data_IF_872931293326
#
_entry.id   IF_872931293326
#
_cell.length_a   1.000
_cell.length_b   1.000
_cell.length_c   1.000
_cell.angle_alpha   90.00
_cell.angle_beta   90.00
_cell.angle_gamma   90.00
#
_symmetry.space_group_name_H-M   'P 1'
#
loop_
_entity.id
_entity.type
_entity.pdbx_description
1 polymer ?
#
# COMPACT_ATOMS: atom_id res chain seq x y z
N UNK A 1 6.15 -17.27 21.38
CA UNK A 1 6.19 -15.69 21.00
C UNK A 1 5.77 -15.56 19.52
N UNK A 2 6.37 -16.16 18.54
CA UNK A 2 6.38 -16.21 17.27
C UNK A 2 4.67 -16.49 16.33
N UNK A 3 4.35 -17.83 16.98
CA UNK A 3 3.24 -18.34 16.86
C UNK A 3 1.90 -17.60 17.20
N UNK A 4 2.01 -17.32 18.32
CA UNK A 4 0.76 -16.05 18.86
C UNK A 4 0.53 -14.88 17.76
N UNK A 5 1.93 -14.62 17.60
CA UNK A 5 2.11 -13.35 16.61
C UNK A 5 1.68 -13.54 15.32
N UNK A 6 1.58 -14.58 14.79
CA UNK A 6 1.56 -15.19 13.25
C UNK A 6 0.06 -15.03 13.55
N UNK A 7 -1.04 -15.81 14.42
CA UNK A 7 -2.11 -16.21 14.48
C UNK A 7 -3.36 -14.78 14.53
N UNK A 8 -2.64 -13.44 14.95
CA UNK A 8 -3.13 -12.49 14.99
C UNK A 8 -2.84 -11.95 13.90
N UNK A 9 -1.87 -12.17 12.98
CA UNK A 9 -1.93 -10.73 11.78
C UNK A 9 -2.69 -12.07 10.74
N UNK A 10 -2.88 -13.34 10.79
CA UNK A 10 -4.01 -14.22 10.31
C UNK A 10 -5.52 -13.76 10.45
N UNK A 11 -5.70 -13.59 12.10
CA UNK A 11 -7.01 -13.38 12.27
C UNK A 11 -7.19 -11.59 11.78
N UNK A 12 -6.47 -10.83 11.73
CA UNK A 12 -6.71 -9.34 11.58
C UNK A 12 -6.75 -9.81 9.66
N UNK A 13 -6.18 -10.00 8.84
CA UNK A 13 -6.52 -10.25 7.34
C UNK A 13 -7.31 -11.07 7.39
N UNK A 14 -7.89 -11.86 7.82
CA UNK A 14 -9.43 -12.38 7.77
C UNK A 14 -10.76 -10.94 7.87
N UNK A 15 -9.98 -10.74 9.53
CA UNK A 15 -10.96 -9.85 9.42
C UNK A 15 -11.42 -8.25 8.28
N UNK A 16 -10.31 -7.75 8.31
CA UNK A 16 -10.31 -7.02 7.09
C UNK A 16 -10.88 -7.74 5.62
N UNK A 17 -10.87 -8.54 5.40
CA UNK A 17 -11.15 -9.15 4.07
C UNK A 17 -12.87 -9.16 4.58
N UNK A 18 -13.48 -9.97 5.75
CA UNK A 18 -15.00 -9.49 5.75
C UNK A 18 -15.01 -7.82 5.46
N UNK A 19 -14.67 -7.17 5.98
CA UNK A 19 -15.11 -6.21 6.04
C UNK A 19 -14.83 -5.16 4.82
N UNK A 20 -13.92 -5.92 4.01
CA UNK A 20 -13.88 -5.54 2.71
C UNK A 20 -15.24 -6.28 1.43
N UNK A 21 -15.87 -7.31 2.07
CA UNK A 21 -16.94 -7.81 1.17
C UNK A 21 -18.03 -6.98 1.62
N UNK A 22 -18.23 -6.32 3.41
CA UNK A 22 -19.26 -5.79 3.84
C UNK A 22 -19.58 -4.60 2.80
N UNK A 23 -18.35 -3.65 2.25
CA UNK A 23 -18.25 -2.23 1.65
C UNK A 23 -18.53 -2.64 0.20
N UNK A 24 -18.07 -3.66 -0.40
CA UNK A 24 -18.95 -4.24 -1.47
C UNK A 24 -20.13 -4.31 -1.86
N UNK A 25 -21.08 -5.01 -0.41
CA UNK A 25 -22.98 -5.73 -0.66
C UNK A 25 -22.69 -4.02 -0.28
N UNK A 26 -22.77 -2.54 0.49
CA UNK A 26 -23.08 -1.74 0.46
C UNK A 26 -23.17 -0.21 -0.92
N UNK A 27 -23.02 -1.33 -1.76
CA UNK A 27 -22.64 -1.08 -3.39
C UNK A 27 -21.14 -0.01 -3.73
N UNK A 28 -20.40 -0.30 -3.22
CA UNK A 28 -18.92 0.13 -3.32
C UNK A 28 -18.18 -0.81 -4.38
N UNK A 29 -17.68 -0.38 -5.47
CA UNK A 29 -16.56 -0.60 -6.34
C UNK A 29 -15.81 -0.53 -6.42
N UNK A 30 -14.72 -2.01 -6.29
CA UNK A 30 -13.19 -2.00 -5.93
C UNK A 30 -12.51 -3.12 -6.67
N UNK A 31 -11.68 -2.90 -7.16
CA UNK A 31 -10.47 -4.13 -7.93
C UNK A 31 -10.65 -5.29 -6.58
N UNK A 32 -11.53 -6.36 -6.91
CA UNK A 32 -11.77 -7.29 -5.58
C UNK A 32 -10.30 -8.19 -5.79
N UNK A 33 -9.48 -8.65 -7.05
CA UNK A 33 -8.52 -9.47 -6.74
C UNK A 33 -7.76 -8.65 -5.98
N UNK A 34 -7.15 -8.15 -7.12
CA UNK A 34 -5.92 -7.10 -6.52
C UNK A 34 -5.69 -6.59 -4.88
N UNK A 35 -7.16 -6.35 -4.62
CA UNK A 35 -7.15 -6.02 -2.92
C UNK A 35 -7.16 -7.28 -2.12
N UNK A 36 -7.94 -8.14 -2.49
CA UNK A 36 -7.57 -9.68 -1.62
C UNK A 36 -6.33 -9.78 -1.61
N UNK A 37 -4.97 -9.67 -2.68
CA UNK A 37 -4.03 -10.29 -2.66
C UNK A 37 -2.92 -9.58 -1.50
N UNK A 38 -3.32 -8.30 -1.14
CA UNK A 38 -2.80 -7.21 -0.71
C UNK A 38 -2.86 -7.45 0.81
N UNK A 39 -4.12 -7.73 1.32
CA UNK A 39 -4.47 -7.51 2.96
C UNK A 39 -3.03 -7.95 3.86
N UNK A 40 -2.60 -9.69 3.69
CA UNK A 40 -1.38 -10.09 3.98
C UNK A 40 -0.01 -9.70 4.81
N UNK A 41 0.15 -8.90 3.56
CA UNK A 41 1.25 -7.69 3.24
C UNK A 41 0.77 -6.35 4.06
N UNK A 42 -0.30 -5.94 4.05
CA UNK A 42 -0.70 -4.42 4.68
C UNK A 42 -0.56 -4.61 5.69
N UNK A 43 -1.20 -5.94 6.81
CA UNK A 43 -1.37 -6.58 7.55
C UNK A 43 0.14 -6.36 8.41
N UNK A 44 1.16 -7.27 7.75
CA UNK A 44 2.41 -7.66 7.97
C UNK A 44 3.40 -5.94 8.33
N UNK A 45 3.11 -5.47 7.65
CA UNK A 45 3.40 -4.04 7.38
C UNK A 45 2.94 -2.41 8.20
N UNK A 46 1.49 -2.76 8.37
CA UNK A 46 0.99 -1.83 9.33
C UNK A 46 0.71 -2.23 10.90
N UNK A 47 0.72 -3.62 11.04
CA UNK A 47 0.38 -4.05 12.36
C UNK A 47 2.15 -4.54 13.14
N UNK A 48 2.81 -4.99 12.06
CA UNK A 48 4.08 -5.69 12.15
C UNK A 48 4.81 -4.41 12.68
N UNK A 49 4.52 -2.89 12.68
CA UNK A 49 5.28 -1.49 13.32
C UNK A 49 6.32 -1.87 11.99
N UNK A 50 6.69 -1.88 10.90
CA UNK A 50 6.70 -1.08 9.58
C UNK A 50 6.80 -0.32 9.56
N UNK A 51 5.41 0.25 9.83
CA UNK A 51 5.30 1.89 9.00
C UNK A 51 4.34 1.56 9.56
N UNK A 52 4.40 2.89 10.95
CA UNK A 52 3.43 3.61 11.67
C UNK A 52 2.52 5.16 11.30
N UNK A 53 2.08 4.71 11.03
CA UNK A 53 1.20 6.28 10.72
C UNK A 53 0.87 7.27 11.34
N UNK A 54 0.83 7.21 12.83
CA UNK A 54 0.74 7.97 13.79
C UNK A 54 2.20 9.16 14.24
N UNK A 55 2.96 8.43 13.61
CA UNK A 55 4.52 9.11 13.91
C UNK A 55 4.75 10.06 12.52
N UNK A 56 5.42 11.23 13.05
CA UNK A 56 5.40 12.11 11.99
C UNK A 56 6.70 12.15 10.92
N UNK A 57 7.46 11.58 11.71
CA UNK A 57 8.91 10.63 11.09
C UNK A 57 9.06 9.12 10.54
N UNK A 58 7.89 8.75 10.40
CA UNK A 58 7.43 7.65 9.40
C UNK A 58 8.16 7.09 8.59
N UNK A 59 9.05 5.65 8.01
CA UNK A 59 8.71 5.36 7.11
C UNK A 59 8.10 5.71 5.91
N UNK A 60 8.05 5.29 4.93
CA UNK A 60 7.39 6.01 3.34
C UNK A 60 7.00 4.61 3.17
N UNK A 61 5.45 4.61 2.55
CA UNK A 61 4.70 3.30 2.01
C UNK A 61 4.16 3.46 0.75
N UNK A 62 4.20 3.06 -0.30
CA UNK A 62 4.18 3.13 -2.00
C UNK A 62 3.19 2.02 -2.28
N UNK A 63 2.09 2.14 -2.35
CA UNK A 63 0.91 0.90 -3.02
C UNK A 63 1.34 0.99 -4.66
N UNK A 64 2.32 0.66 -5.31
CA UNK A 64 2.18 0.56 -6.90
C UNK A 64 0.97 0.33 -7.53
N UNK A 65 0.54 -1.05 -7.15
CA UNK A 65 -0.71 -1.50 -7.42
C UNK A 65 -2.07 -0.72 -6.95
N UNK A 66 -1.70 0.83 -7.50
CA UNK A 66 -3.06 1.68 -6.78
C UNK A 66 -4.40 0.68 -6.72
N UNK A 67 -4.63 0.62 -7.85
CA UNK A 67 -5.88 -0.16 -7.90
C UNK A 67 -6.66 -1.25 -6.39
N UNK A 68 -5.51 -1.65 -5.83
CA UNK A 68 -5.49 -2.08 -4.63
C UNK A 68 -6.15 -1.28 -3.40
N UNK A 69 -6.03 -0.17 -3.71
CA UNK A 69 -6.05 1.14 -2.76
C UNK A 69 -7.54 0.98 -1.60
N UNK A 70 -8.30 -0.30 -2.05
CA UNK A 70 -9.30 -0.92 -0.90
C UNK A 70 -9.08 -1.45 0.39
N UNK A 71 -7.55 -1.98 0.04
CA UNK A 71 -6.47 -2.68 1.26
C UNK A 71 -6.03 -1.40 2.41
N UNK A 72 -5.29 -1.07 1.59
CA UNK A 72 -5.21 0.22 2.82
C UNK A 72 -6.35 1.12 2.69
N UNK A 73 -7.04 1.49 2.71
CA UNK A 73 -8.21 2.27 2.85
C UNK A 73 -8.96 1.53 4.35
N UNK A 74 -9.10 0.44 3.91
CA UNK A 74 -9.54 -0.67 4.70
C UNK A 74 -8.85 -0.65 6.33
N UNK A 75 -7.51 -1.01 6.14
CA UNK A 75 -6.07 -1.05 7.16
C UNK A 75 -6.28 0.44 7.56
N UNK A 76 -6.40 1.00 7.34
CA UNK A 76 -6.26 2.80 7.86
C UNK A 76 -8.15 2.81 8.70
N UNK A 77 -9.08 2.71 7.96
CA UNK A 77 -10.58 2.96 8.83
C UNK A 77 -10.39 1.43 10.34
N UNK A 78 -9.76 0.18 10.09
CA UNK A 78 -9.13 -0.58 11.23
C UNK A 78 -8.21 -0.15 12.29
N UNK A 79 -7.52 0.74 11.89
CA UNK A 79 -6.83 1.81 13.23
C UNK A 79 -7.03 2.96 12.86
N UNK A 80 -8.77 3.37 13.38
CA UNK A 80 -9.66 4.50 13.40
C UNK A 80 -8.93 6.16 12.98
N UNK A 81 -8.34 5.80 11.67
CA UNK A 81 -7.46 7.39 11.19
C UNK A 81 -8.43 7.65 10.37
N UNK A 82 -9.41 6.81 9.51
CA UNK A 82 -10.59 7.23 8.77
C UNK A 82 -11.70 6.64 9.20
N UNK A 83 -13.04 6.87 8.64
CA UNK A 83 -14.40 6.53 9.06
C UNK A 83 -14.77 5.91 7.57
N UNK A 84 -15.99 5.40 7.65
CA UNK A 84 -16.97 5.15 6.18
C UNK A 84 -17.56 6.13 6.35
N UNK A 85 -17.48 7.48 6.53
CA UNK A 85 -18.36 8.50 6.19
C UNK A 85 -17.35 9.10 5.38
N UNK A 86 -16.19 9.39 5.97
CA UNK A 86 -14.96 9.85 4.78
C UNK A 86 -14.85 9.01 3.82
N UNK A 87 -14.90 7.44 3.70
CA UNK A 87 -15.10 6.97 2.81
C UNK A 87 -16.27 7.53 1.50
N UNK A 88 -17.36 7.11 2.40
CA UNK A 88 -18.80 6.98 1.24
C UNK A 88 -18.26 8.66 0.56
N UNK A 89 -17.75 9.94 1.53
CA UNK A 89 -17.71 11.43 1.02
C UNK A 89 -17.17 11.10 -0.22
N UNK A 90 -15.30 10.72 -0.40
CA UNK A 90 -14.54 10.50 -1.04
C UNK A 90 -14.73 9.86 -2.16
N UNK A 91 -15.31 8.68 -2.55
CA UNK A 91 -15.96 7.82 -3.26
C UNK A 91 -16.83 8.45 -3.97
N UNK A 92 -17.32 9.45 -3.76
CA UNK A 92 -18.40 10.18 -4.44
C UNK A 92 -17.44 10.90 -5.74
N UNK A 93 -16.41 11.74 -5.16
CA UNK A 93 -15.83 12.55 -5.34
C UNK A 93 -14.71 12.59 -6.34
N UNK A 94 -14.09 11.54 -5.87
CA UNK A 94 -12.79 10.73 -6.56
C UNK A 94 -13.55 10.45 -7.67
N UNK A 95 -13.77 10.24 -8.64
CA UNK A 95 -13.81 9.69 -10.05
C UNK A 95 -12.37 8.33 -10.20
N UNK A 96 -13.03 7.54 -9.04
CA UNK A 96 -12.06 6.72 -8.75
C UNK A 96 -12.02 5.60 -9.96
N UNK A 97 -11.04 5.85 -10.73
CA UNK A 97 -10.79 4.90 -11.85
C UNK A 97 -9.35 4.23 -10.85
N UNK A 98 -10.19 3.79 -9.51
CA UNK A 98 -9.38 3.10 -9.01
C UNK A 98 -8.22 2.77 -7.86
N UNK A 99 -7.59 4.52 -8.05
CA UNK A 99 -6.40 4.57 -7.60
C UNK A 99 -5.96 5.65 -6.64
N UNK A 100 -5.00 5.27 -5.93
CA UNK A 100 -5.04 6.48 -4.60
C UNK A 100 -4.39 7.73 -5.16
N UNK A 101 -4.66 8.45 -4.43
CA UNK A 101 -4.36 9.85 -4.78
C UNK A 101 -3.72 10.92 -3.15
N UNK A 102 -2.22 11.35 -3.32
CA UNK A 102 -2.20 12.32 -2.22
C UNK A 102 -2.79 13.03 -1.56
N UNK A 103 -3.35 13.53 -2.67
CA UNK A 103 -4.24 14.99 -2.60
C UNK A 103 -5.25 14.74 -1.45
N UNK A 104 -6.15 13.46 -1.55
CA UNK A 104 -7.29 13.17 -0.88
C UNK A 104 -6.63 12.61 0.36
N UNK A 105 -5.42 11.61 0.47
CA UNK A 105 -4.88 11.31 1.62
C UNK A 105 -3.37 11.16 2.15
N UNK A 106 -3.48 12.05 3.76
CA UNK A 106 -2.08 12.38 4.24
C UNK A 106 -1.42 11.00 4.48
N UNK A 107 -2.36 9.62 4.62
CA UNK A 107 -1.36 8.82 4.00
C UNK A 107 -1.14 7.98 3.13
N UNK A 108 -1.11 8.54 1.89
CA UNK A 108 -0.35 7.72 0.81
C UNK A 108 0.81 9.05 0.33
N UNK A 109 1.56 8.19 -0.01
CA UNK A 109 2.82 8.77 -0.21
C UNK A 109 3.12 9.08 -1.71
N UNK A 110 2.48 8.73 -2.46
CA UNK A 110 2.57 9.01 -3.91
C UNK A 110 1.42 8.44 -4.79
N UNK A 111 0.64 8.83 -5.68
CA UNK A 111 0.21 8.91 -7.09
C UNK A 111 0.63 7.66 -7.55
N UNK A 112 -0.45 6.82 -7.56
CA UNK A 112 -0.30 5.21 -8.15
C UNK A 112 -1.55 5.40 -9.68
N UNK A 113 -1.01 4.39 -10.62
CA UNK A 113 -1.74 4.32 -11.17
C UNK A 113 -1.07 3.56 -13.09
N UNK A 114 -0.18 4.66 -13.25
CA UNK A 114 1.04 4.23 -13.87
C UNK A 114 1.67 3.25 -13.72
N UNK A 115 1.60 2.02 -13.83
CA UNK A 115 2.13 0.74 -13.82
C UNK A 115 4.47 1.15 -13.85
N UNK A 116 5.03 0.40 -13.52
CA UNK A 116 6.28 0.41 -13.34
C UNK A 116 7.04 1.49 -12.66
N UNK A 117 5.87 2.96 -12.56
CA UNK A 117 6.57 4.31 -12.35
C UNK A 117 7.18 4.57 -10.92
N UNK A 118 6.60 3.97 -9.88
CA UNK A 118 6.60 3.94 -8.57
C UNK A 118 7.64 3.28 -7.87
N UNK A 119 8.90 2.45 -8.38
CA UNK A 119 10.11 2.38 -8.17
C UNK A 119 11.08 3.07 -8.20
N UNK A 120 10.92 3.81 -9.57
CA UNK A 120 11.60 5.02 -9.99
C UNK A 120 11.73 6.12 -9.19
N UNK A 121 10.74 6.26 -8.06
CA UNK A 121 9.83 7.17 -7.43
C UNK A 121 10.69 6.94 -5.95
N UNK A 122 10.24 5.64 -5.60
CA UNK A 122 11.01 5.04 -4.51
C UNK A 122 12.38 5.12 -4.70
N UNK A 123 13.13 5.24 -5.51
CA UNK A 123 14.41 4.97 -5.60
C UNK A 123 14.75 6.91 -5.14
N UNK A 124 14.31 8.00 -6.07
CA UNK A 124 14.07 9.11 -5.14
C UNK A 124 13.96 9.47 -3.72
N UNK A 125 13.19 9.22 -3.45
CA UNK A 125 12.68 9.15 -1.82
C UNK A 125 14.06 8.55 -0.81
N UNK A 126 13.92 7.51 -1.42
CA UNK A 126 15.43 6.18 -0.78
C UNK A 126 16.53 7.48 -0.75
N UNK A 127 17.12 8.05 -1.84
CA UNK A 127 18.18 8.78 -2.11
C UNK A 127 18.62 9.96 -1.12
N UNK A 128 16.84 10.67 -1.15
CA UNK A 128 16.76 12.05 -0.29
C UNK A 128 16.64 11.83 1.36
N UNK A 129 16.41 10.42 1.62
CA UNK A 129 16.09 10.30 3.05
C UNK A 129 16.77 8.75 3.69
N UNK A 130 17.77 9.06 3.67
CA UNK A 130 18.74 7.74 4.05
C UNK A 130 18.52 6.72 5.28
N UNK A 131 17.94 7.67 6.12
CA UNK A 131 17.37 7.31 7.28
C UNK A 131 16.11 6.68 7.63
N UNK A 132 15.23 6.75 6.35
CA UNK A 132 13.90 6.11 6.14
C UNK A 132 13.93 4.86 5.65
N UNK A 133 13.11 3.94 5.86
CA UNK A 133 13.11 2.66 4.92
C UNK A 133 11.62 3.16 4.35
N UNK A 134 11.76 2.77 2.70
CA UNK A 134 10.79 2.79 1.38
C UNK A 134 10.37 1.45 1.56
N UNK A 135 9.04 1.38 1.60
CA UNK A 135 8.26 -0.05 1.11
C UNK A 135 7.58 0.26 -0.03
N UNK A 136 7.71 -0.97 -1.08
CA UNK A 136 6.84 -0.59 -2.54
C UNK A 136 6.05 -2.18 -2.08
N UNK A 137 4.94 -2.14 -2.53
CA UNK A 137 4.09 -3.05 -2.84
C UNK A 137 3.49 -2.89 -4.29
N UNK A 138 4.64 -4.21 -5.21
CA UNK A 138 4.37 -4.17 -6.73
C UNK A 138 3.42 -5.24 -7.19
N UNK A 139 2.32 -4.94 -8.51
CA UNK A 139 2.12 -6.38 -8.53
C UNK A 139 2.69 -7.50 -9.32
N UNK A 140 2.47 -8.37 -10.12
CA UNK A 140 3.61 -9.31 -10.80
C UNK A 140 3.89 -9.29 -12.00
N UNK A 141 2.35 -8.56 -12.86
CA UNK A 141 2.59 -7.98 -14.00
C UNK A 141 2.84 -6.29 -14.13
N UNK A 142 2.83 -5.95 -13.31
CA UNK A 142 3.82 -4.46 -13.19
C UNK A 142 5.21 -4.98 -13.05
N UNK A 143 5.51 -6.13 -12.69
CA UNK A 143 7.38 -6.52 -12.52
C UNK A 143 7.14 -6.27 -13.91
N UNK A 144 7.44 -7.02 -15.25
CA UNK A 144 7.14 -6.74 -16.22
C UNK A 144 7.65 -5.89 -17.16
N UNK A 145 7.33 -4.42 -16.50
CA UNK A 145 7.88 -3.29 -16.99
C UNK A 145 9.06 -3.27 -17.13
N UNK A 146 9.58 -2.68 -17.96
CA UNK A 146 11.14 -2.48 -18.42
C UNK A 146 11.39 -1.19 -17.30
N UNK A 147 10.62 -0.26 -17.15
CA UNK A 147 11.05 0.80 -16.57
C UNK A 147 11.41 0.66 -14.91
N UNK A 148 10.96 -0.53 -14.54
CA UNK A 148 10.68 -1.19 -13.00
C UNK A 148 12.73 -1.61 -12.64
N UNK A 149 12.87 -2.78 -14.03
CA UNK A 149 14.18 -3.08 -14.27
C UNK A 149 15.28 -1.53 -14.41
N UNK A 150 14.74 -0.87 -14.88
CA UNK A 150 16.13 0.59 -15.04
C UNK A 150 16.18 1.04 -13.71
N UNK A 151 15.48 0.85 -13.04
CA UNK A 151 15.15 0.97 -11.87
C UNK A 151 15.98 0.20 -10.35
N UNK A 152 15.90 -0.58 -11.10
CA UNK A 152 16.52 -2.13 -9.72
C UNK A 152 17.78 -2.26 -10.36
N UNK A 153 18.12 -1.54 -11.54
CA UNK A 153 19.93 -1.36 -11.63
C UNK A 153 19.76 -0.41 -11.18
N UNK A 154 19.42 0.57 -11.29
CA UNK A 154 20.21 2.07 -10.23
C UNK A 154 19.87 1.76 -8.88
N UNK A 155 19.30 0.82 -8.45
CA UNK A 155 19.21 0.61 -7.06
C UNK A 155 21.09 0.09 -6.37
N UNK A 156 20.58 -1.00 -7.70
CA UNK A 156 21.87 -1.84 -7.66
C UNK A 156 23.31 -1.41 -7.58
N UNK A 157 23.65 -0.42 -8.28
CA UNK A 157 24.81 -0.13 -9.01
C UNK A 157 24.70 0.94 -7.44
N UNK A 158 23.89 2.04 -7.30
CA UNK A 158 23.93 3.05 -6.34
C UNK A 158 24.44 2.61 -5.01
N UNK A 159 23.90 1.29 -4.68
CA UNK A 159 23.73 0.60 -3.49
C UNK A 159 22.72 1.09 -2.59
N UNK A 160 21.70 1.27 -2.79
CA UNK A 160 20.90 2.06 -2.60
C UNK A 160 19.95 1.02 -1.36
N UNK A 161 20.37 0.80 -0.11
CA UNK A 161 19.57 -0.17 0.62
C UNK A 161 18.69 0.06 2.10
N UNK A 162 17.32 1.24 1.50
CA UNK A 162 16.47 1.53 2.08
C UNK A 162 15.51 1.65 1.72
N UNK A 163 15.57 0.18 0.78
CA UNK A 163 14.00 0.09 -0.53
C UNK A 163 13.71 -1.05 -0.03
N UNK A 164 12.36 -1.68 0.49
CA UNK A 164 12.01 -2.77 0.24
C UNK A 164 10.72 -3.19 -1.17
N UNK A 165 11.23 -4.12 -2.01
CA UNK A 165 10.06 -4.12 -2.80
C UNK A 165 9.20 -5.45 -2.88
N UNK A 166 8.33 -5.76 -2.93
CA UNK A 166 7.55 -6.66 -2.72
C UNK A 166 6.70 -6.81 -3.55
N UNK A 167 6.70 -7.80 -3.78
CA UNK A 167 5.93 -8.39 -5.26
C UNK A 167 4.50 -9.06 -4.92
N UNK A 168 3.37 -8.87 -5.10
CA UNK A 168 2.23 -9.41 -4.78
C UNK A 168 2.17 -10.21 -6.06
N UNK A 169 1.91 -11.29 -5.72
CA UNK A 169 1.50 -12.37 -6.67
C UNK A 169 0.42 -13.62 -6.50
#
# INVERSE_FOLDING_TARGET
MEKNLRIKFLEKGKKLRKDFIKILLEGFKFHVGGTLSCFDICVLLFYGNFINLEKKNRNFFILSKGHALACLFLTLMDKKLYNLKFLKKNYKNLNFGGQLDIYNSKYVDWNTGSLGHSIGVATGLAIKNPKKKIFVIVGDAEFEEGSIWEAIFYISEKKIKNILIIIDR
#
